data_IF_634931581009
#
_entry.id   IF_634931581009
#
_cell.length_a   1.000
_cell.length_b   1.000
_cell.length_c   1.000
_cell.angle_alpha   90.00
_cell.angle_beta   90.00
_cell.angle_gamma   90.00
#
_symmetry.space_group_name_H-M   'P 1'
#
loop_
_entity.id
_entity.type
_entity.pdbx_description
1 polymer ?
#
# COMPACT_ATOMS: atom_id res chain seq x y z
N UNK A 1 6.34 13.07 -9.51
CA UNK A 1 7.23 12.50 -8.83
C UNK A 1 6.41 11.31 -7.56
N UNK A 2 6.34 10.27 -7.60
CA UNK A 2 5.50 9.27 -6.52
C UNK A 2 6.55 8.40 -5.92
N UNK A 3 5.95 8.34 -4.59
CA UNK A 3 7.22 7.07 -3.83
C UNK A 3 6.30 6.19 -2.98
N UNK A 4 6.44 4.92 -2.77
CA UNK A 4 6.12 3.97 -2.34
C UNK A 4 6.73 3.73 -0.50
N UNK A 5 5.56 3.89 -0.23
CA UNK A 5 6.01 4.17 1.85
C UNK A 5 6.91 2.62 2.02
N UNK A 6 8.12 2.48 3.02
CA UNK A 6 8.57 1.78 3.49
C UNK A 6 8.66 1.65 4.70
N UNK A 7 7.85 0.56 5.81
CA UNK A 7 8.40 -0.03 7.20
C UNK A 7 7.13 1.00 8.15
N UNK A 8 7.11 1.06 9.20
CA UNK A 8 5.91 1.13 10.04
C UNK A 8 5.66 2.30 10.19
N UNK A 9 6.48 3.36 9.65
CA UNK A 9 6.23 4.95 10.15
C UNK A 9 6.04 5.91 8.74
N UNK A 10 6.34 5.08 7.81
CA UNK A 10 6.32 5.22 6.85
C UNK A 10 6.53 6.87 6.52
N UNK A 11 8.25 6.71 6.75
CA UNK A 11 9.41 8.50 6.43
C UNK A 11 10.66 7.56 5.55
N UNK A 12 10.47 6.10 5.46
CA UNK A 12 11.18 5.95 4.26
C UNK A 12 10.83 5.32 3.27
N UNK A 13 11.59 5.60 1.97
CA UNK A 13 10.70 4.74 0.33
C UNK A 13 11.08 3.50 0.42
N UNK A 14 10.36 2.54 -0.38
CA UNK A 14 10.96 1.43 -0.95
C UNK A 14 10.92 1.30 -2.65
N UNK A 15 10.38 2.62 -3.04
CA UNK A 15 10.03 2.68 -4.34
C UNK A 15 10.10 4.14 -4.64
N UNK A 16 10.76 4.75 -5.43
CA UNK A 16 10.34 6.03 -6.33
C UNK A 16 10.34 6.29 -7.74
N UNK A 17 9.41 6.74 -8.04
CA UNK A 17 9.01 7.01 -9.21
C UNK A 17 9.32 8.74 -10.09
N UNK A 18 10.31 8.78 -11.09
CA UNK A 18 10.23 9.98 -11.53
C UNK A 18 10.01 10.29 -12.81
N UNK A 19 9.23 11.11 -13.19
CA UNK A 19 8.73 11.29 -15.39
C UNK A 19 9.00 12.50 -15.23
N UNK A 20 9.97 12.91 -16.26
CA UNK A 20 10.29 14.31 -16.88
C UNK A 20 9.08 13.94 -17.91
N UNK A 21 8.30 15.37 -17.77
CA UNK A 21 7.06 15.76 -18.82
C UNK A 21 8.33 16.60 -19.79
N UNK A 22 8.42 17.05 -21.03
CA UNK A 22 8.75 18.14 -21.70
C UNK A 22 8.28 18.93 -21.79
N UNK A 23 8.50 20.39 -22.24
CA UNK A 23 7.61 21.58 -22.33
C UNK A 23 6.86 21.28 -23.65
N UNK A 24 5.41 21.10 -23.64
CA UNK A 24 4.80 21.03 -24.87
C UNK A 24 3.75 21.84 -25.59
N UNK A 25 3.18 21.86 -26.55
CA UNK A 25 2.30 22.79 -26.70
C UNK A 25 1.37 22.98 -26.80
N UNK A 26 0.26 23.47 -26.01
CA UNK A 26 -1.26 22.39 -25.81
C UNK A 26 -2.09 23.04 -27.30
N UNK A 27 -1.66 23.83 -27.70
CA UNK A 27 -2.70 23.89 -28.99
C UNK A 27 -2.16 22.78 -29.95
N UNK A 28 -1.06 22.19 -29.97
CA UNK A 28 -0.90 20.98 -30.95
C UNK A 28 -1.53 19.93 -30.32
N UNK A 29 -2.29 20.16 -29.40
CA UNK A 29 -3.67 18.65 -28.87
C UNK A 29 -4.92 18.68 -29.14
N UNK A 30 -5.40 18.29 -29.79
CA UNK A 30 -6.63 18.44 -30.29
C UNK A 30 -7.92 17.97 -28.98
N UNK A 31 -7.53 16.66 -28.84
CA UNK A 31 -8.19 16.49 -27.71
C UNK A 31 -7.55 15.85 -26.82
N UNK A 32 -7.95 15.74 -25.28
CA UNK A 32 -7.39 14.73 -24.61
C UNK A 32 -7.10 13.29 -24.62
N UNK A 33 -6.10 12.83 -24.02
CA UNK A 33 -5.41 11.68 -24.31
C UNK A 33 -6.60 10.85 -23.28
N UNK A 34 -6.94 9.59 -23.87
CA UNK A 34 -8.10 8.66 -23.11
C UNK A 34 -7.06 7.49 -22.33
N UNK A 35 -5.70 7.08 -23.24
CA UNK A 35 -4.89 6.31 -22.86
C UNK A 35 -4.08 6.92 -22.51
N UNK A 36 -2.57 5.63 -22.12
CA UNK A 36 -1.11 6.13 -21.76
C UNK A 36 -0.89 6.26 -22.83
N UNK A 37 -0.92 5.02 -23.83
CA UNK A 37 -0.40 4.76 -25.16
C UNK A 37 -0.92 6.49 -26.40
N UNK A 38 -2.04 6.86 -26.01
CA UNK A 38 -1.96 8.03 -26.46
C UNK A 38 -1.22 9.16 -25.87
N UNK A 39 -1.06 9.09 -24.73
CA UNK A 39 -0.53 10.28 -23.87
C UNK A 39 0.99 10.28 -23.77
N UNK A 40 1.70 8.93 -24.35
CA UNK A 40 2.89 8.78 -24.93
C UNK A 40 2.79 9.17 -26.51
N UNK A 41 2.46 9.11 -27.50
CA UNK A 41 2.26 9.28 -28.57
C UNK A 41 1.98 11.06 -28.58
N UNK A 42 1.52 11.89 -27.27
CA UNK A 42 0.96 13.52 -27.96
C UNK A 42 2.58 14.06 -26.60
N UNK A 43 3.19 13.34 -25.91
CA UNK A 43 4.04 13.91 -24.91
C UNK A 43 5.16 13.22 -24.69
N UNK A 44 6.42 13.67 -24.59
CA UNK A 44 8.22 13.48 -24.61
C UNK A 44 7.85 12.90 -23.27
N UNK A 45 7.36 11.78 -22.41
CA UNK A 45 7.60 11.42 -21.28
C UNK A 45 8.95 10.27 -21.00
N UNK A 46 10.21 10.79 -20.12
CA UNK A 46 10.95 10.35 -19.56
C UNK A 46 10.54 9.76 -18.45
N UNK A 47 10.98 8.15 -18.16
CA UNK A 47 10.52 7.51 -16.76
C UNK A 47 11.35 6.72 -16.19
N UNK A 48 11.50 6.46 -15.23
CA UNK A 48 12.35 6.26 -13.93
C UNK A 48 11.61 5.81 -12.90
N UNK A 49 12.24 4.12 -12.66
CA UNK A 49 11.87 3.31 -11.69
C UNK A 49 12.88 3.12 -10.71
N UNK A 50 12.97 3.48 -9.63
CA UNK A 50 13.49 3.13 -8.76
C UNK A 50 13.87 2.59 -7.32
N UNK A 51 13.89 1.52 -7.22
CA UNK A 51 14.21 0.42 -6.64
C UNK A 51 14.92 0.31 -5.48
N UNK A 52 14.60 0.13 -4.22
CA UNK A 52 15.68 0.46 -2.74
C UNK A 52 16.39 -1.41 -2.35
N UNK A 53 16.88 -1.31 -2.44
CA UNK A 53 17.87 -2.74 -2.08
C UNK A 53 17.33 -2.71 -0.27
N UNK A 54 16.91 -4.16 -0.34
CA UNK A 54 16.67 -4.51 0.83
C UNK A 54 14.87 -3.91 1.60
N UNK A 55 14.60 -3.46 0.82
CA UNK A 55 13.08 -2.45 0.74
C UNK A 55 12.09 -3.60 -0.34
N UNK A 56 11.68 -4.42 -0.55
CA UNK A 56 11.39 -5.04 -1.72
C UNK A 56 9.61 -5.12 -1.04
N UNK A 57 9.06 -4.94 -1.67
CA UNK A 57 7.37 -4.90 -1.74
C UNK A 57 6.67 -6.32 -2.11
N UNK A 58 7.36 -7.19 -2.81
CA UNK A 58 7.11 -8.25 -3.41
C UNK A 58 6.30 -8.20 -4.75
N UNK A 59 5.39 -8.83 -5.07
CA UNK A 59 4.67 -8.76 -6.32
C UNK A 59 3.86 -7.27 -6.75
N UNK A 60 4.76 -6.57 -7.53
CA UNK A 60 4.16 -5.45 -7.94
C UNK A 60 3.34 -5.57 -9.20
N UNK A 61 2.52 -4.59 -9.66
CA UNK A 61 1.84 -4.45 -11.05
C UNK A 61 3.91 -4.05 -11.79
N UNK A 62 3.49 -5.01 -13.04
CA UNK A 62 4.66 -4.83 -14.14
C UNK A 62 4.37 -3.84 -14.80
N UNK A 63 5.69 -3.12 -14.97
CA UNK A 63 6.31 -1.71 -15.12
C UNK A 63 7.45 -1.76 -16.04
N UNK A 64 7.64 -2.10 -17.28
CA UNK A 64 8.25 -2.06 -18.19
C UNK A 64 8.88 -0.97 -18.83
N UNK A 65 9.63 -0.28 -18.46
CA UNK A 65 9.92 0.95 -18.33
C UNK A 65 11.42 0.88 -18.31
N UNK A 66 11.99 1.96 -19.67
CA UNK A 66 13.37 1.73 -19.95
C UNK A 66 14.33 2.09 -18.78
N UNK A 67 14.31 2.65 -18.20
CA UNK A 67 15.47 3.41 -17.19
C UNK A 67 14.80 3.19 -15.55
N UNK A 68 14.53 1.46 -15.48
CA UNK A 68 14.69 1.05 -14.13
C UNK A 68 15.88 1.27 -13.26
N UNK A 69 15.90 1.04 -12.19
CA UNK A 69 17.36 1.28 -11.44
C UNK A 69 17.39 0.13 -10.19
N UNK A 70 18.25 0.17 -9.64
CA UNK A 70 18.21 -1.04 -8.13
C UNK A 70 19.39 -0.09 -7.55
N UNK A 71 18.89 0.11 -6.62
CA UNK A 71 20.02 1.52 -5.64
C UNK A 71 20.07 1.15 -4.08
N UNK A 72 21.08 1.13 -3.42
CA UNK A 72 21.24 0.39 -1.82
C UNK A 72 20.40 2.22 -1.87
N UNK A 73 19.99 2.21 -0.14
CA UNK A 73 19.16 3.08 0.80
C UNK A 73 20.38 4.04 0.38
N UNK A 74 21.85 4.12 0.62
CA UNK A 74 22.72 5.41 0.81
C UNK A 74 22.58 5.85 -0.05
N UNK A 75 22.56 5.07 -1.13
CA UNK A 75 23.17 6.26 -2.54
C UNK A 75 21.82 6.72 -3.13
N UNK A 76 20.80 6.78 -2.82
CA UNK A 76 19.45 6.67 -2.96
C UNK A 76 19.29 8.16 -3.68
N UNK A 77 19.81 9.17 -2.45
CA UNK A 77 19.80 10.77 -2.74
C UNK A 77 20.53 11.13 -3.85
N UNK A 78 21.50 10.91 -3.89
CA UNK A 78 22.42 11.10 -4.81
C UNK A 78 22.06 10.55 -6.19
N UNK A 79 21.55 9.17 -6.42
CA UNK A 79 21.09 9.21 -7.72
C UNK A 79 19.78 9.78 -8.30
N UNK A 80 18.95 9.64 -7.32
CA UNK A 80 17.96 11.12 -7.49
C UNK A 80 18.11 12.26 -7.78
N UNK A 81 19.53 13.29 -7.56
CA UNK A 81 19.83 14.43 -7.67
C UNK A 81 20.62 14.44 -9.12
N UNK A 82 21.51 12.83 -9.36
CA UNK A 82 22.22 13.16 -10.50
C UNK A 82 20.78 12.77 -11.39
N UNK A 83 20.04 12.29 -11.58
CA UNK A 83 18.59 12.45 -12.16
C UNK A 83 18.05 13.48 -12.40
N UNK A 84 17.93 14.36 -11.44
CA UNK A 84 17.14 15.92 -12.05
C UNK A 84 18.15 16.74 -12.48
N UNK A 85 19.59 16.49 -12.37
CA UNK A 85 20.47 17.01 -12.81
C UNK A 85 20.68 16.88 -14.36
N UNK A 86 20.05 15.68 -15.04
CA UNK A 86 20.23 15.79 -16.20
C UNK A 86 19.00 15.88 -16.56
N UNK A 87 17.99 15.91 -16.38
CA UNK A 87 16.40 16.53 -16.58
C UNK A 87 16.71 17.79 -16.62
N UNK A 88 17.11 18.75 -15.52
CA UNK A 88 17.71 20.49 -15.75
C UNK A 88 18.69 20.47 -17.14
N UNK A 89 19.60 19.78 -18.05
CA UNK A 89 20.57 19.45 -18.59
C UNK A 89 19.60 19.21 -19.82
N UNK A 90 18.66 18.23 -20.11
CA UNK A 90 17.60 18.00 -21.22
C UNK A 90 16.74 19.19 -21.23
N UNK A 91 16.50 20.04 -20.25
CA UNK A 91 15.69 20.79 -20.52
C UNK A 91 16.52 22.46 -20.99
N UNK A 92 17.31 22.25 -20.47
CA UNK A 92 18.56 23.54 -21.03
C UNK A 92 18.80 23.55 -22.39
N UNK A 93 18.53 22.07 -22.79
CA UNK A 93 18.92 21.44 -24.37
C UNK A 93 17.90 22.07 -25.08
N UNK A 94 16.45 21.78 -24.85
CA UNK A 94 15.07 22.12 -25.14
C UNK A 94 15.41 23.65 -25.46
N UNK A 95 15.40 24.32 -24.78
CA UNK A 95 15.12 25.31 -24.56
C UNK A 95 16.17 25.97 -25.46
N UNK A 96 17.74 26.07 -25.65
CA UNK A 96 18.38 26.65 -26.42
C UNK A 96 18.05 26.04 -27.84
N UNK A 97 17.44 25.14 -28.21
CA UNK A 97 16.89 24.74 -29.49
C UNK A 97 15.96 25.51 -30.16
N UNK A 98 14.93 25.83 -29.00
CA UNK A 98 14.28 26.86 -29.27
C UNK A 98 14.31 28.48 -28.94
N UNK A 99 15.38 28.69 -28.91
CA UNK A 99 15.77 30.31 -29.54
C UNK A 99 15.52 30.66 -27.33
N UNK A 100 15.23 30.07 -27.11
CA UNK A 100 15.35 30.66 -25.61
C UNK A 100 16.76 30.50 -24.67
N UNK A 101 16.64 31.68 -24.05
CA UNK A 101 18.16 32.02 -23.00
C UNK A 101 18.12 31.39 -21.86
N UNK A 102 16.90 30.89 -21.73
CA UNK A 102 16.48 30.06 -20.04
C UNK A 102 16.34 29.13 -19.73
N UNK A 103 16.73 28.19 -19.51
CA UNK A 103 16.12 26.71 -19.13
C UNK A 103 14.97 27.20 -18.22
N UNK A 104 13.88 26.16 -18.80
CA UNK A 104 12.52 26.78 -17.90
C UNK A 104 12.67 25.18 -16.70
N UNK A 105 12.69 25.78 -15.39
CA UNK A 105 12.65 25.65 -14.10
C UNK A 105 12.37 24.22 -13.91
N UNK A 106 12.76 23.37 -13.03
CA UNK A 106 11.77 22.15 -12.95
C UNK A 106 10.89 22.79 -11.90
N UNK A 107 9.56 21.68 -11.71
CA UNK A 107 7.71 21.82 -11.05
C UNK A 107 8.20 20.39 -10.62
N UNK A 108 7.69 20.10 -9.74
CA UNK A 108 7.52 19.01 -8.72
C UNK A 108 5.90 18.46 -8.90
N UNK A 109 5.92 17.55 -9.43
CA UNK A 109 4.21 17.60 -9.95
C UNK A 109 3.95 16.24 -9.03
N UNK A 110 2.84 16.22 -8.12
CA UNK A 110 2.46 14.35 -8.10
C UNK A 110 0.82 14.76 -7.52
N UNK A 111 0.56 13.34 -6.97
CA UNK A 111 -0.91 13.45 -6.74
C UNK A 111 -0.67 13.08 -4.84
N UNK A 112 -1.68 13.61 -3.90
CA UNK A 112 -1.72 13.56 -2.67
C UNK A 112 -0.10 13.47 -2.01
N UNK A 113 1.41 14.61 -2.40
CA UNK A 113 2.23 14.66 -2.23
C UNK A 113 2.64 14.30 -0.69
N UNK A 114 1.62 14.56 0.28
CA UNK A 114 1.98 14.84 1.62
C UNK A 114 2.91 14.04 2.13
N UNK A 115 3.04 12.32 1.71
CA UNK A 115 4.24 11.68 1.72
C UNK A 115 5.59 12.10 0.68
N UNK A 116 5.72 11.91 0.17
CA UNK A 116 6.52 12.68 -0.89
C UNK A 116 7.43 13.84 -0.22
N UNK A 117 6.66 15.22 -0.27
CA UNK A 117 7.01 16.41 0.49
C UNK A 117 7.78 15.73 2.04
N UNK A 118 7.51 14.74 2.85
CA UNK A 118 7.73 14.36 4.04
C UNK A 118 8.83 13.74 3.97
N UNK A 119 9.11 12.74 2.82
CA UNK A 119 10.35 11.81 2.78
C UNK A 119 11.40 12.63 2.26
N UNK A 120 10.92 13.24 1.52
CA UNK A 120 12.06 14.42 0.94
C UNK A 120 12.70 15.37 1.79
N UNK A 121 11.72 15.83 2.95
CA UNK A 121 12.38 17.19 3.44
C UNK A 121 13.18 16.27 4.63
N UNK A 122 12.48 15.06 5.75
CA UNK A 122 13.10 14.49 6.60
C UNK A 122 14.27 13.79 6.52
N UNK A 123 14.34 13.26 4.49
CA UNK A 123 15.67 12.11 4.55
C UNK A 123 16.40 12.23 2.98
N UNK A 124 15.98 13.16 2.54
CA UNK A 124 16.68 13.38 1.28
C UNK A 124 16.59 14.82 1.22
N UNK A 125 17.13 15.76 2.03
CA UNK A 125 17.15 17.53 1.75
C UNK A 125 17.49 17.91 0.19
N UNK A 126 18.61 16.89 -0.43
CA UNK A 126 18.96 17.93 -1.47
C UNK A 126 18.45 17.74 -2.86
N UNK A 127 17.22 17.12 -2.95
CA UNK A 127 16.22 16.78 -4.00
C UNK A 127 15.20 17.61 -3.91
N UNK A 128 14.91 18.35 -2.62
CA UNK A 128 13.90 19.70 -2.56
C UNK A 128 14.56 20.95 -3.35
N UNK A 129 15.18 21.22 -3.08
CA UNK A 129 16.42 22.20 -3.67
C UNK A 129 16.65 22.24 -5.69
N UNK A 130 16.28 20.83 -5.94
CA UNK A 130 16.16 20.44 -7.72
C UNK A 130 14.66 21.30 -7.89
N UNK A 131 13.77 21.75 -7.30
CA UNK A 131 12.53 21.87 -7.59
C UNK A 131 12.58 23.54 -6.97
N UNK A 132 11.46 24.39 -8.20
CA UNK A 132 11.50 25.92 -7.92
C UNK A 132 9.78 25.78 -7.30
N UNK A 133 9.34 24.90 -7.45
CA UNK A 133 8.00 24.88 -7.22
C UNK A 133 7.02 23.20 -7.17
N UNK A 134 6.27 23.52 -6.52
CA UNK A 134 5.29 21.96 -6.60
C UNK A 134 4.06 22.33 -6.78
N UNK A 135 3.42 21.49 -7.29
CA UNK A 135 1.51 20.74 -8.05
C UNK A 135 1.37 19.82 -6.84
N UNK A 136 0.29 19.60 -6.56
CA UNK A 136 -0.21 18.71 -5.34
C UNK A 136 -1.63 18.41 -6.52
N UNK A 137 -1.82 17.44 -7.45
CA UNK A 137 -3.03 17.04 -8.47
C UNK A 137 -4.31 17.04 -7.95
N UNK A 138 -4.08 16.21 -7.00
CA UNK A 138 -5.13 16.00 -6.24
C UNK A 138 -6.08 16.62 -5.36
N UNK A 139 -5.16 18.27 -5.49
CA UNK A 139 -5.88 19.15 -4.60
C UNK A 139 -6.81 19.98 -6.00
N UNK A 140 -6.02 20.23 -7.00
CA UNK A 140 -6.77 20.55 -8.16
C UNK A 140 -8.09 19.74 -8.64
N UNK A 141 -7.53 18.87 -8.89
CA UNK A 141 -8.85 17.73 -8.95
C UNK A 141 -10.15 18.13 -8.24
N UNK A 142 -9.64 17.84 -7.09
CA UNK A 142 -11.10 17.86 -6.23
C UNK A 142 -11.49 19.34 -6.31
N UNK A 143 -10.75 20.66 -6.54
CA UNK A 143 -11.17 21.93 -6.61
C UNK A 143 -12.05 21.84 -7.95
N UNK A 144 -11.62 21.31 -8.77
CA UNK A 144 -12.12 21.29 -10.38
C UNK A 144 -13.45 20.18 -10.28
N UNK A 145 -13.69 19.64 -9.29
CA UNK A 145 -14.53 18.44 -8.85
C UNK A 145 -15.48 19.32 -8.05
N UNK A 146 -15.22 20.14 -7.58
CA UNK A 146 -16.09 20.76 -6.50
C UNK A 146 -16.37 20.19 -5.04
N UNK A 147 -15.40 19.32 -4.59
CA UNK A 147 -15.28 17.95 -3.31
C UNK A 147 -14.83 18.74 -2.10
N UNK A 148 -15.67 18.14 -1.28
CA UNK A 148 -14.91 18.42 -0.13
C UNK A 148 -13.85 17.18 0.24
N UNK A 149 -14.18 15.80 -0.35
CA UNK A 149 -13.38 14.95 0.41
C UNK A 149 -12.19 14.31 -1.45
N UNK A 150 -10.83 14.24 -0.68
CA UNK A 150 -10.06 13.86 -1.65
C UNK A 150 -10.30 12.90 -3.02
N UNK A 151 -10.32 12.90 -4.16
CA UNK A 151 -10.47 12.02 -5.02
C UNK A 151 -8.61 10.99 -4.80
N UNK A 152 -8.99 9.54 -5.35
CA UNK A 152 -7.84 8.76 -5.38
C UNK A 152 -7.70 8.85 -7.39
N UNK A 153 -5.95 8.94 -7.48
CA UNK A 153 -5.54 8.95 -8.69
C UNK A 153 -6.61 7.83 -9.78
N UNK A 154 -7.00 7.07 -9.18
CA UNK A 154 -8.00 6.18 -10.03
C UNK A 154 -8.98 6.72 -10.68
N UNK A 155 -10.07 7.47 -9.34
CA UNK A 155 -11.22 7.84 -9.33
C UNK A 155 -11.29 9.37 -10.58
N UNK A 156 -9.91 10.13 -10.54
CA UNK A 156 -9.46 11.68 -11.25
C UNK A 156 -9.10 11.08 -12.35
N UNK A 157 -8.20 9.86 -12.99
CA UNK A 157 -8.53 9.15 -14.05
C UNK A 157 -9.28 9.05 -14.97
N UNK A 158 -10.21 8.09 -14.00
CA UNK A 158 -11.72 7.52 -15.03
C UNK A 158 -12.61 8.84 -14.82
N UNK A 159 -12.82 9.77 -14.14
CA UNK A 159 -13.41 11.28 -14.32
C UNK A 159 -12.66 11.97 -15.48
N UNK A 160 -11.48 11.58 -15.93
CA UNK A 160 -10.96 12.41 -16.93
C UNK A 160 -11.02 11.77 -18.37
N UNK A 161 -11.98 10.21 -18.47
CA UNK A 161 -12.17 9.35 -19.67
C UNK A 161 -10.95 8.30 -19.97
N UNK A 162 -9.83 7.98 -19.06
CA UNK A 162 -9.26 6.88 -18.62
C UNK A 162 -9.57 5.73 -18.11
N UNK A 163 -9.53 4.43 -18.81
CA UNK A 163 -10.48 3.20 -18.15
C UNK A 163 -10.48 2.40 -19.40
N UNK A 164 -10.37 2.59 -20.23
CA UNK A 164 -10.40 1.53 -21.87
C UNK A 164 -9.74 0.28 -21.82
N UNK A 165 -8.27 0.91 -21.52
CA UNK A 165 -7.40 0.35 -21.24
C UNK A 165 -7.11 0.07 -19.24
N UNK A 166 -7.48 -1.08 -19.04
CA UNK A 166 -8.07 -1.46 -17.38
C UNK A 166 -6.66 -1.26 -16.79
N UNK A 167 -5.55 -1.42 -16.92
CA UNK A 167 -4.14 -1.40 -16.90
C UNK A 167 -3.45 0.55 -16.32
N UNK A 168 -4.38 0.88 -17.05
CA UNK A 168 -4.28 2.73 -17.39
C UNK A 168 -4.66 3.36 -15.74
N UNK A 169 -5.96 3.02 -15.17
CA UNK A 169 -6.36 3.46 -14.13
C UNK A 169 -5.70 3.00 -12.58
N UNK A 170 -4.66 2.05 -13.26
CA UNK A 170 -3.91 1.24 -11.82
C UNK A 170 -5.29 -0.19 -11.63
N UNK A 171 -4.65 -0.95 -10.78
CA UNK A 171 -5.52 -2.09 -10.80
C UNK A 171 -5.68 -1.69 -8.99
N UNK A 172 -6.97 -2.41 -8.54
CA UNK A 172 -7.74 -2.15 -7.27
C UNK A 172 -6.78 -3.12 -6.32
N UNK A 173 -5.87 -4.08 -7.15
CA UNK A 173 -5.15 -5.08 -6.49
C UNK A 173 -4.59 -6.12 -6.44
N UNK A 174 -3.32 -5.24 -7.57
CA UNK A 174 -2.28 -5.29 -7.31
C UNK A 174 -1.25 -4.15 -7.06
N UNK A 175 -0.26 -4.52 -5.76
CA UNK A 175 0.64 -3.14 -5.43
C UNK A 175 0.99 -2.48 -6.56
N UNK A 176 1.18 -0.81 -6.51
CA UNK A 176 1.33 -0.24 -7.27
C UNK A 176 2.75 -0.08 -7.70
N UNK A 177 3.21 0.52 -8.69
CA UNK A 177 4.68 0.77 -9.05
C UNK A 177 4.84 2.53 -9.03
N UNK A 178 5.60 3.28 -8.44
CA UNK A 178 6.01 4.11 -8.30
C UNK A 178 6.28 5.24 -9.69
N UNK A 179 6.74 3.90 -10.28
CA UNK A 179 6.76 4.98 -11.76
C UNK A 179 6.00 4.42 -12.68
N UNK A 180 5.23 3.65 -12.79
CA UNK A 180 4.14 3.87 -13.43
C UNK A 180 2.56 5.03 -12.93
N UNK A 181 2.97 4.83 -11.45
CA UNK A 181 1.92 6.37 -10.97
C UNK A 181 2.27 7.61 -11.53
N UNK A 182 3.85 8.07 -11.86
CA UNK A 182 4.25 8.83 -12.57
C UNK A 182 4.06 9.05 -13.39
N UNK A 183 3.03 7.77 -14.38
CA UNK A 183 3.02 8.50 -16.17
C UNK A 183 1.57 8.50 -16.00
N UNK A 184 0.67 7.76 -14.81
CA UNK A 184 -0.27 7.96 -14.57
C UNK A 184 -0.90 9.87 -13.81
N UNK A 185 0.26 10.24 -13.12
CA UNK A 185 0.23 11.56 -12.63
C UNK A 185 0.02 12.31 -13.86
N UNK A 186 1.42 12.09 -15.25
CA UNK A 186 1.11 12.84 -16.38
C UNK A 186 0.06 12.77 -17.02
N UNK A 187 -0.59 11.69 -17.47
CA UNK A 187 -1.63 11.83 -17.85
C UNK A 187 -2.70 12.71 -17.13
N UNK A 188 -2.93 12.66 -15.67
CA UNK A 188 -3.67 13.75 -14.96
C UNK A 188 -3.65 15.29 -15.35
N UNK A 189 -2.53 15.85 -15.50
CA UNK A 189 -1.59 16.92 -15.83
C UNK A 189 -2.67 17.30 -16.58
N UNK A 190 -1.60 16.66 -18.15
CA UNK A 190 -1.75 16.66 -19.73
C UNK A 190 -4.32 16.78 -19.90
N UNK A 191 -4.55 16.15 -19.30
CA UNK A 191 -6.08 16.20 -18.88
C UNK A 191 -6.55 17.45 -18.52
N UNK A 192 -5.90 18.03 -17.59
CA UNK A 192 -6.35 18.82 -16.67
C UNK A 192 -6.02 20.11 -17.66
N UNK A 193 -4.73 20.15 -18.05
CA UNK A 193 -4.23 21.21 -18.37
C UNK A 193 -5.37 21.74 -19.77
N UNK A 194 -5.76 20.78 -20.53
CA UNK A 194 -6.54 20.74 -21.99
C UNK A 194 -7.62 20.98 -21.31
N UNK A 195 -7.92 20.76 -20.41
CA UNK A 195 -9.54 21.46 -19.92
C UNK A 195 -9.37 23.35 -20.03
N UNK A 196 -11.03 23.17 -21.02
CA UNK A 196 -11.00 24.92 -21.42
C UNK A 196 -11.80 25.35 -19.64
N UNK A 197 -11.59 26.50 -19.44
CA UNK A 197 -12.02 27.47 -18.41
C UNK A 197 -13.37 27.72 -17.96
N UNK A 198 -14.43 27.22 -19.42
CA UNK A 198 -15.62 27.20 -19.74
C UNK A 198 -16.42 25.80 -19.15
N UNK A 199 -15.48 24.41 -18.88
CA UNK A 199 -15.75 23.44 -18.76
C UNK A 199 -16.69 23.05 -17.57
N UNK A 200 -18.12 22.17 -18.10
CA UNK A 200 -18.59 21.69 -16.55
C UNK A 200 -17.77 21.23 -15.62
N UNK A 201 -18.16 21.43 -14.11
CA UNK A 201 -17.54 20.66 -13.08
C UNK A 201 -17.47 19.25 -13.46
N UNK A 202 -15.97 18.91 -12.99
CA UNK A 202 -15.49 17.04 -13.15
C UNK A 202 -16.38 16.20 -12.54
N UNK A 203 -17.09 15.33 -13.43
CA UNK A 203 -18.36 14.11 -12.88
C UNK A 203 -17.50 13.11 -12.36
N UNK A 204 -16.65 13.17 -11.40
CA UNK A 204 -16.27 12.10 -10.33
C UNK A 204 -17.00 11.42 -10.10
N UNK A 205 -17.02 10.10 -10.94
CA UNK A 205 -17.61 8.95 -9.53
C UNK A 205 -16.79 8.72 -9.23
N UNK A 206 -16.46 8.56 -7.41
CA UNK A 206 -15.43 7.62 -6.72
C UNK A 206 -15.77 6.49 -7.11
N UNK A 207 -14.99 5.82 -7.80
CA UNK A 207 -14.95 4.13 -7.34
C UNK A 207 -15.06 3.74 -5.71
N UNK A 208 -16.59 3.88 -5.88
CA UNK A 208 -16.73 3.23 -4.47
C UNK A 208 -15.88 1.60 -4.27
N UNK A 209 -14.84 2.36 -3.47
CA UNK A 209 -14.96 1.47 -2.46
C UNK A 209 -16.62 1.12 -1.95
N UNK A 210 -17.36 0.21 -2.50
CA UNK A 210 -18.42 -0.02 -1.93
C UNK A 210 -17.88 -0.03 -0.32
N UNK A 211 -18.99 1.38 0.15
CA UNK A 211 -19.09 1.04 1.61
C UNK A 211 -18.91 -0.76 2.16
N UNK A 212 -18.17 -0.85 2.66
CA UNK A 212 -17.10 -2.14 2.52
C UNK A 212 -18.00 -2.86 2.94
N UNK A 213 -18.75 -3.65 2.14
CA UNK A 213 -20.15 -4.35 2.50
C UNK A 213 -19.14 -5.62 3.46
N UNK A 214 -19.88 -5.60 4.33
CA UNK A 214 -18.55 -6.78 5.14
C UNK A 214 -18.43 -8.18 4.29
N UNK A 215 -19.04 -8.27 3.67
CA UNK A 215 -19.28 -9.49 2.38
C UNK A 215 -17.49 -8.63 1.01
N UNK A 216 -17.14 -7.74 1.52
CA UNK A 216 -15.68 -7.44 0.40
C UNK A 216 -14.65 -6.73 1.08
N UNK A 217 -15.28 -6.46 2.17
CA UNK A 217 -13.86 -6.17 3.50
C UNK A 217 -13.49 -7.91 3.51
N UNK A 218 -14.27 -8.64 3.46
CA UNK A 218 -13.96 -10.44 3.10
C UNK A 218 -13.88 -10.56 1.99
N UNK A 219 -13.17 -10.05 1.01
CA UNK A 219 -12.69 -9.98 -0.70
C UNK A 219 -11.29 -9.84 0.00
N UNK A 220 -10.65 -8.82 0.54
CA UNK A 220 -9.36 -9.43 1.13
C UNK A 220 -9.14 -10.53 2.27
N UNK A 221 -9.95 -11.40 1.88
CA UNK A 221 -10.16 -12.56 2.74
C UNK A 221 -10.59 -14.11 1.80
N UNK A 222 -9.60 -13.84 0.51
CA UNK A 222 -9.38 -15.09 0.41
C UNK A 222 -8.08 -15.73 0.84
N UNK A 223 -8.44 -16.43 2.05
CA UNK A 223 -7.26 -17.04 2.51
C UNK A 223 -6.31 -16.20 3.27
N UNK A 224 -6.20 -14.76 3.90
CA UNK A 224 -5.14 -14.47 4.51
C UNK A 224 -5.50 -14.10 5.90
N UNK A 225 -6.06 -14.58 7.28
CA UNK A 225 -5.75 -14.86 8.49
C UNK A 225 -4.35 -14.56 8.60
N UNK A 226 -3.37 -13.92 9.21
CA UNK A 226 -1.73 -13.68 9.60
C UNK A 226 -1.48 -15.29 9.92
N UNK A 227 -0.70 -15.85 9.10
CA UNK A 227 0.20 -16.80 9.27
C UNK A 227 1.35 -16.83 9.80
N UNK A 228 1.32 -17.39 11.33
CA UNK A 228 2.47 -17.91 11.84
C UNK A 228 2.99 -19.00 11.84
N UNK A 229 4.51 -19.02 11.30
CA UNK A 229 5.11 -19.98 11.35
C UNK A 229 5.67 -20.47 13.06
N UNK A 230 5.28 -22.00 13.51
CA UNK A 230 6.16 -22.43 14.57
C UNK A 230 5.60 -21.94 15.52
N UNK A 231 4.47 -21.36 15.70
CA UNK A 231 3.93 -21.49 17.01
C UNK A 231 2.54 -20.23 16.97
N UNK A 232 1.83 -19.50 18.11
CA UNK A 232 0.66 -19.28 18.49
C UNK A 232 1.29 -17.76 17.84
N UNK A 233 0.18 -17.41 16.58
CA UNK A 233 -0.06 -15.95 16.76
C UNK A 233 0.47 -14.93 17.71
N UNK A 234 1.16 -14.02 17.56
CA UNK A 234 1.97 -12.95 17.95
C UNK A 234 1.63 -11.56 17.64
N UNK A 235 2.03 -10.71 18.61
CA UNK A 235 1.79 -10.88 19.90
C UNK A 235 0.22 -10.80 20.79
N UNK A 236 0.18 -11.74 21.78
CA UNK A 236 -1.15 -12.01 22.33
C UNK A 236 -1.80 -11.09 22.46
N UNK A 237 -1.56 -9.74 22.93
CA UNK A 237 -2.96 -8.34 23.00
C UNK A 237 -3.25 -7.77 21.71
N UNK A 238 -2.72 -9.04 20.18
CA UNK A 238 -3.32 -8.49 18.95
C UNK A 238 -4.05 -9.72 18.57
N UNK A 239 -3.86 -11.21 19.39
CA UNK A 239 -5.10 -12.21 19.48
C UNK A 239 -5.30 -12.96 20.13
N UNK A 240 -6.03 -12.10 21.53
CA UNK A 240 -6.40 -12.71 22.41
C UNK A 240 -7.42 -13.70 22.41
N UNK A 241 -8.51 -13.90 20.86
CA UNK A 241 -8.99 -14.90 20.66
C UNK A 241 -8.57 -15.96 20.46
N UNK A 242 -7.52 -16.91 20.60
CA UNK A 242 -6.87 -18.11 20.56
C UNK A 242 -7.40 -19.13 20.98
N UNK A 243 -7.48 -20.23 20.03
CA UNK A 243 -7.90 -21.56 20.26
C UNK A 243 -6.59 -22.59 20.05
N UNK A 244 -5.79 -23.10 20.64
CA UNK A 244 -4.79 -24.28 20.35
C UNK A 244 -5.41 -25.35 20.24
N UNK A 245 -4.99 -26.25 19.07
CA UNK A 245 -5.74 -27.01 18.26
C UNK A 245 -4.50 -28.56 18.32
N UNK A 246 -4.83 -29.50 18.81
CA UNK A 246 -4.15 -30.86 18.83
C UNK A 246 -4.66 -31.94 17.92
N UNK A 247 -4.33 -33.06 17.19
CA UNK A 247 -4.50 -34.11 16.42
C UNK A 247 -4.62 -34.62 17.11
N UNK A 248 -5.27 -35.60 17.63
CA UNK A 248 -4.90 -37.05 18.21
C UNK A 248 -6.12 -37.99 17.02
N UNK A 249 -4.97 -39.46 17.36
CA UNK A 249 -4.87 -40.97 17.00
C UNK A 249 -5.46 -40.67 15.47
N UNK A 250 -4.55 -39.49 14.52
CA UNK A 250 -4.53 -39.59 13.20
C UNK A 250 -3.26 -40.22 12.82
N UNK A 251 -3.20 -40.74 11.63
CA UNK A 251 -1.71 -41.15 10.78
C UNK A 251 -0.39 -40.30 10.88
N UNK A 252 0.91 -40.95 11.08
CA UNK A 252 1.74 -40.05 11.43
C UNK A 252 1.71 -38.93 9.63
N UNK A 253 2.00 -37.72 10.17
CA UNK A 253 1.96 -37.12 9.01
C UNK A 253 3.03 -37.06 8.41
N UNK A 254 3.27 -37.53 7.35
CA UNK A 254 4.53 -37.33 6.35
C UNK A 254 5.00 -36.29 6.13
N UNK A 255 4.34 -35.25 6.09
CA UNK A 255 4.25 -33.73 5.30
C UNK A 255 4.62 -32.81 6.03
N UNK A 256 5.30 -31.97 5.81
CA UNK A 256 5.16 -30.37 6.71
C UNK A 256 3.66 -29.40 6.51
N UNK A 257 2.73 -29.81 7.73
CA UNK A 257 1.26 -28.75 7.50
C UNK A 257 1.62 -27.31 7.91
N UNK A 258 1.23 -26.16 6.69
CA UNK A 258 1.57 -25.27 6.92
C UNK A 258 0.64 -24.32 7.69
N UNK A 259 0.57 -23.40 8.19
CA UNK A 259 -0.14 -21.86 8.51
C UNK A 259 -1.70 -21.88 7.70
N UNK A 260 -1.00 -21.78 6.16
CA UNK A 260 -2.31 -21.87 5.17
C UNK A 260 -3.06 -22.48 4.99
N UNK A 261 -2.50 -24.14 5.09
CA UNK A 261 -3.39 -25.49 5.25
C UNK A 261 -4.00 -25.34 6.01
N UNK A 262 -4.21 -25.31 7.65
CA UNK A 262 -4.84 -24.80 8.22
C UNK A 262 -5.99 -24.02 8.70
N UNK A 263 -5.43 -22.98 7.82
CA UNK A 263 -6.30 -21.35 7.28
C UNK A 263 -7.56 -21.71 6.58
N UNK A 264 -6.92 -22.80 5.63
CA UNK A 264 -8.03 -23.57 4.47
C UNK A 264 -8.97 -24.59 5.57
N UNK A 265 -8.73 -25.00 6.19
CA UNK A 265 -9.23 -26.52 6.97
C UNK A 265 -10.34 -25.47 7.87
N UNK A 266 -9.69 -24.90 8.32
CA UNK A 266 -10.93 -23.68 9.42
C UNK A 266 -11.29 -22.40 8.66
N UNK A 267 -11.65 -22.55 7.31
CA UNK A 267 -11.47 -21.16 6.31
C UNK A 267 -13.50 -20.90 6.78
N UNK A 268 -14.05 -21.49 7.31
CA UNK A 268 -16.13 -21.97 7.51
C UNK A 268 -16.09 -21.21 8.69
N UNK A 269 -14.92 -21.47 9.38
CA UNK A 269 -15.51 -20.44 10.47
C UNK A 269 -14.51 -18.85 10.96
N UNK A 270 -14.06 -18.03 9.82
CA UNK A 270 -13.40 -16.67 10.12
C UNK A 270 -12.40 -16.63 10.82
N UNK A 271 -11.42 -17.95 10.50
CA UNK A 271 -10.57 -17.37 11.57
C UNK A 271 -9.47 -15.78 11.29
N UNK A 272 -9.15 -15.14 11.76
CA UNK A 272 -8.22 -13.68 11.70
C UNK A 272 -6.80 -14.40 11.91
N UNK A 273 -6.60 -15.08 12.48
CA UNK A 273 -4.93 -15.24 12.35
C UNK A 273 -4.80 -17.04 12.86
N UNK A 274 -3.75 -17.41 12.21
CA UNK A 274 -3.86 -18.55 12.05
C UNK A 274 -2.03 -19.28 12.38
N UNK A 275 -1.36 -19.89 13.18
CA UNK A 275 -0.28 -20.55 13.67
C UNK A 275 -0.14 -22.45 13.08
N UNK A 276 1.02 -22.99 12.70
CA UNK A 276 0.79 -24.19 12.49
C UNK A 276 2.38 -24.73 13.55
N UNK A 277 2.19 -25.56 14.13
CA UNK A 277 3.47 -26.27 14.86
C UNK A 277 3.50 -27.68 14.58
N UNK A 278 4.71 -28.60 13.56
CA UNK A 278 4.74 -29.72 13.89
C UNK A 278 5.87 -30.02 14.24
N UNK A 279 5.96 -31.03 15.45
CA UNK A 279 6.74 -31.59 15.93
C UNK A 279 6.88 -33.18 16.23
N UNK A 280 7.78 -34.12 16.05
CA UNK A 280 7.58 -35.73 16.50
C UNK A 280 6.45 -36.66 15.75
N UNK A 281 6.00 -35.61 14.71
CA UNK A 281 5.11 -36.78 13.80
C UNK A 281 3.47 -35.95 14.57
N UNK A 282 3.38 -34.81 15.35
CA UNK A 282 2.34 -34.32 15.75
C UNK A 282 1.66 -33.05 15.49
N UNK A 283 0.54 -32.98 15.25
CA UNK A 283 0.32 -31.94 14.53
C UNK A 283 -0.07 -30.80 15.52
N UNK A 284 -0.06 -29.88 16.17
CA UNK A 284 -0.44 -28.70 16.94
C UNK A 284 -0.87 -27.12 15.63
N UNK A 285 -1.70 -26.87 16.02
CA UNK A 285 -2.23 -25.61 15.05
C UNK A 285 -2.90 -24.30 16.42
N UNK A 286 -2.29 -23.25 16.16
CA UNK A 286 -3.56 -21.87 16.53
C UNK A 286 -4.22 -21.40 15.61
N UNK A 287 -5.55 -21.07 16.27
CA UNK A 287 -6.70 -20.81 14.99
C UNK A 287 -6.96 -19.14 16.34
N UNK A 288 -7.08 -18.17 16.34
CA UNK A 288 -7.45 -16.86 16.43
C UNK A 288 -8.82 -16.58 15.83
N UNK A 289 -9.24 -16.30 16.31
CA UNK A 289 -11.34 -15.52 15.89
C UNK A 289 -11.31 -14.21 16.11
N UNK A 290 -12.23 -13.34 15.58
CA UNK A 290 -12.65 -11.90 15.86
C UNK A 290 -12.73 -11.70 17.49
N UNK A 291 -13.95 -12.85 18.01
CA UNK A 291 -14.38 -11.87 19.50
C UNK A 291 -14.23 -13.35 19.84
N UNK A 292 -14.34 -13.13 21.28
CA UNK A 292 -14.61 -14.44 22.71
C UNK A 292 -15.84 -15.40 22.51
N UNK A 293 -17.02 -14.50 21.95
CA UNK A 293 -17.67 -15.46 21.63
C UNK A 293 -17.97 -16.58 20.46
N UNK A 294 -17.12 -15.71 19.24
CA UNK A 294 -16.82 -16.74 18.07
C UNK A 294 -15.55 -17.42 18.36
N UNK A 295 -14.78 -17.60 19.55
CA UNK A 295 -14.12 -18.52 20.28
C UNK A 295 -14.79 -19.20 20.55
N UNK A 296 -15.16 -19.21 21.71
CA UNK A 296 -16.20 -20.05 22.38
C UNK A 296 -17.31 -21.13 21.52
N UNK A 297 -17.81 -20.53 20.17
CA UNK A 297 -18.31 -21.50 19.35
C UNK A 297 -17.63 -22.33 18.80
N UNK A 298 -16.47 -21.56 18.39
CA UNK A 298 -15.49 -22.36 17.41
C UNK A 298 -14.93 -23.95 18.51
N UNK A 299 -15.02 -23.68 19.53
CA UNK A 299 -14.31 -24.78 20.52
C UNK A 299 -15.31 -25.51 20.70
N UNK A 300 -16.87 -25.41 20.82
CA UNK A 300 -17.86 -26.31 20.95
C UNK A 300 -18.03 -26.42 20.39
N UNK A 301 -17.64 -26.43 18.84
CA UNK A 301 -18.41 -26.91 17.49
C UNK A 301 -17.00 -27.92 17.14
N UNK A 302 -15.82 -27.59 17.38
CA UNK A 302 -14.60 -28.18 16.77
C UNK A 302 -13.96 -29.45 17.76
N UNK A 303 -14.61 -28.98 19.20
CA UNK A 303 -13.48 -30.25 20.17
C UNK A 303 -14.41 -31.39 19.75
N UNK A 304 -13.26 -32.62 19.72
CA UNK A 304 -13.79 -34.10 19.26
C UNK A 304 -14.40 -34.17 18.12
N UNK A 305 -14.03 -33.20 17.07
CA UNK A 305 -14.56 -33.49 15.68
C UNK A 305 -13.43 -33.98 14.96
N UNK A 306 -13.82 -35.00 13.71
CA UNK A 306 -13.11 -35.75 13.14
C UNK A 306 -12.26 -34.44 11.91
N UNK A 307 -11.21 -34.86 11.45
CA UNK A 307 -10.42 -34.22 10.87
C UNK A 307 -10.63 -35.20 9.71
N UNK A 308 -11.00 -34.76 8.43
CA UNK A 308 -11.16 -35.57 7.41
C UNK A 308 -10.06 -35.72 6.38
N UNK A 309 -9.21 -34.06 6.49
CA UNK A 309 -8.21 -33.62 5.41
C UNK A 309 -6.81 -34.76 6.05
N UNK A 310 -6.73 -35.34 7.14
CA UNK A 310 -5.26 -35.76 7.94
C UNK A 310 -5.93 -36.80 8.95
N UNK A 311 -7.08 -37.42 9.43
CA UNK A 311 -7.42 -38.27 9.80
C UNK A 311 -7.58 -37.82 11.55
N UNK A 312 -8.10 -38.73 12.01
CA UNK A 312 -8.31 -38.31 13.94
C UNK A 312 -9.09 -37.42 14.15
N UNK A 313 -9.07 -36.93 15.70
CA UNK A 313 -9.88 -36.16 16.45
C UNK A 313 -9.15 -34.47 16.69
N UNK A 314 -9.92 -33.64 16.72
CA UNK A 314 -9.14 -31.94 17.19
C UNK A 314 -9.44 -32.69 18.88
N UNK A 315 -8.64 -31.78 19.33
CA UNK A 315 -8.89 -31.91 21.01
C UNK A 315 -8.59 -29.78 21.01
N UNK A 316 -8.95 -29.35 21.25
CA UNK A 316 -9.09 -28.17 21.13
C UNK A 316 -9.49 -27.77 22.51
N UNK A 317 -8.79 -26.49 22.95
CA UNK A 317 -8.21 -25.34 24.11
C UNK A 317 -8.45 -24.27 24.06
N UNK A 318 -9.42 -23.06 24.34
CA UNK A 318 -9.25 -21.93 24.26
C UNK A 318 -7.77 -21.64 25.07
N UNK A 319 -7.25 -20.86 24.91
CA UNK A 319 -5.99 -20.08 25.58
C UNK A 319 -5.94 -18.69 25.75
N UNK A 320 -7.23 -18.10 25.78
CA UNK A 320 -7.69 -16.33 26.23
C UNK A 320 -7.57 -16.39 27.25
N UNK A 321 -6.62 -15.27 27.52
CA UNK A 321 -5.97 -14.77 29.13
C UNK A 321 -6.94 -13.39 29.48
N UNK A 322 -7.83 -13.34 30.36
CA UNK A 322 -8.55 -12.13 30.73
C UNK A 322 -7.13 -10.92 31.01
N UNK A 323 -6.11 -11.33 31.85
CA UNK A 323 -4.94 -10.52 32.57
C UNK A 323 -4.29 -10.42 31.45
N UNK A 324 -4.28 -10.55 30.29
CA UNK A 324 -3.86 -9.87 28.78
C UNK A 324 -4.39 -9.10 27.96
N UNK A 325 -5.76 -9.00 27.96
CA UNK A 325 -6.75 -8.30 27.82
C UNK A 325 -7.81 -8.49 28.07
N UNK A 326 -8.77 -7.27 28.65
CA UNK A 326 -10.13 -7.63 29.13
C UNK A 326 -11.09 -7.67 27.91
N UNK A 327 -10.64 -7.33 26.77
CA UNK A 327 -11.60 -7.32 25.74
C UNK A 327 -12.70 -8.15 25.34
N UNK A 328 -13.74 -8.18 24.93
CA UNK A 328 -14.54 -9.33 24.68
C UNK A 328 -15.01 -9.73 22.43
N UNK A 329 -14.71 -8.01 22.63
CA UNK A 329 -15.09 -8.31 21.08
C UNK A 329 -13.91 -7.57 20.13
N UNK A 330 -14.27 -7.54 18.75
CA UNK A 330 -13.09 -6.76 17.81
C UNK A 330 -13.04 -5.75 18.34
N UNK A 331 -14.41 -4.47 18.56
CA UNK A 331 -14.45 -3.12 19.06
C UNK A 331 -13.95 -2.80 19.94
N UNK A 332 -13.81 -3.29 21.10
CA UNK A 332 -13.35 -3.37 22.49
C UNK A 332 -11.67 -3.89 22.31
N UNK A 333 -11.43 -4.86 21.51
CA UNK A 333 -9.98 -4.86 21.46
C UNK A 333 -9.09 -3.71 20.79
N UNK A 334 -9.88 -3.32 19.47
CA UNK A 334 -9.00 -2.21 19.50
C UNK A 334 -9.13 -0.67 19.83
N UNK A 335 -9.92 -0.58 20.68
CA UNK A 335 -10.42 0.22 22.22
C UNK A 335 -9.45 0.13 22.98
N UNK A 336 -9.31 -0.89 23.27
CA UNK A 336 -7.81 -1.40 24.39
C UNK A 336 -6.40 -0.91 24.01
N UNK A 337 -6.18 -1.59 22.61
CA UNK A 337 -4.81 -1.57 21.72
C UNK A 337 -4.62 0.01 21.46
N UNK A 338 -5.69 0.39 21.15
CA UNK A 338 -5.25 2.30 20.86
C UNK A 338 -5.09 2.97 22.31
N UNK A 339 -5.97 2.41 23.23
CA UNK A 339 -5.55 3.08 24.90
C UNK A 339 -3.77 3.07 25.05
N UNK A 340 -3.47 1.38 24.79
CA UNK A 340 -2.29 0.98 25.44
C UNK A 340 -1.11 1.63 24.47
N UNK A 341 -1.67 1.93 23.16
CA UNK A 341 -0.69 2.91 22.31
C UNK A 341 -0.66 3.82 23.14
N UNK A 342 -1.19 4.70 23.10
CA UNK A 342 -1.30 5.82 23.91
C UNK A 342 -0.50 5.81 25.18
N UNK A 343 -0.50 4.98 25.73
CA UNK A 343 0.00 5.11 27.28
C UNK A 343 1.54 5.00 26.91
N UNK A 344 2.01 4.00 26.19
CA UNK A 344 2.81 3.63 25.93
C UNK A 344 3.83 5.30 25.23
N UNK A 345 3.14 5.30 24.14
CA UNK A 345 3.65 6.83 23.92
C UNK A 345 3.81 7.94 24.80
N UNK A 346 3.16 7.74 25.62
CA UNK A 346 3.42 9.25 26.78
C UNK A 346 4.58 8.28 27.65
N UNK A 347 4.63 7.28 28.31
CA UNK A 347 5.44 6.72 29.17
C UNK A 347 6.45 7.25 28.02
N UNK A 348 6.73 6.78 26.70
CA UNK A 348 7.94 7.13 26.29
C UNK A 348 8.45 8.13 26.12
N UNK A 349 7.42 9.26 26.33
CA UNK A 349 7.78 10.67 26.32
C UNK A 349 8.50 10.97 27.37
N UNK A 350 7.65 10.80 28.79
CA UNK A 350 8.49 11.57 30.00
C UNK A 350 10.13 10.13 30.26
N UNK A 351 9.89 9.19 29.81
CA UNK A 351 11.42 8.86 29.87
C UNK A 351 12.65 9.26 29.44
N UNK A 352 11.99 10.14 27.88
CA UNK A 352 13.02 11.06 27.17
C UNK A 352 13.01 12.85 27.67
N UNK A 353 11.98 12.76 28.54
CA UNK A 353 12.16 14.31 29.29
C UNK A 353 13.17 13.66 30.85
N UNK A 354 13.21 12.48 31.37
CA UNK A 354 14.00 12.31 32.83
C UNK A 354 14.98 12.44 32.00
N UNK A 355 15.69 12.18 30.80
CA UNK A 355 17.17 11.49 30.32
C UNK A 355 17.73 13.10 29.66
N UNK A 356 16.96 13.75 29.85
CA UNK A 356 17.02 15.57 29.49
C UNK A 356 17.51 15.83 30.43
N UNK A 357 17.65 15.74 31.95
CA UNK A 357 17.79 16.46 33.00
C UNK A 357 18.45 15.26 33.68
#
# INVERSE_FOLDING_TARGET
>A
MDAEPWGPKSVDVAEVGLSLICPFDLSEVDQPPKTIEELRGHLEIETYAIKICGREQGKREYFMEQKSRIVQPKDLENTLVEILVSFREKLATIAKARGSLTAPPLVLIGFDLAFELRSLSASYPKIADCFTSWVDLQELIKEAAQLDKSPSLRDSLTALGFGIVSTDVGSLWKKHSAGKDTVRIAAVLASLSLRGAEQEVLPITFTWHRKWSPAKQHMKYRGTGKLFKNGPPKPAELFPFTAKLSLCGGPSLSGKVEASDIMKLFAQHNPTAVGSCCRDGSLTAFVSMPSFDALEQFVASMDGALCEAYGGTWNIMSIFDPTVTPARTAEGLEEFNKENLQATIKAKKEQRQQKRL
#
